data_IF_212897908716
#
_entry.id   IF_212897908716
#
_cell.length_a   1.000
_cell.length_b   1.000
_cell.length_c   1.000
_cell.angle_alpha   90.00
_cell.angle_beta   90.00
_cell.angle_gamma   90.00
#
_symmetry.space_group_name_H-M   'P 1'
#
loop_
_entity.id
_entity.type
_entity.pdbx_description
1 polymer ?
#
# COMPACT_ATOMS: atom_id res chain seq x y z
N UNK A 1 48.02 2.64 -45.99
CA UNK A 1 46.45 2.73 -46.33
C UNK A 1 45.75 1.92 -44.90
N UNK A 2 44.86 2.36 -44.21
CA UNK A 2 44.17 2.04 -43.52
C UNK A 2 44.33 1.03 -42.60
N UNK A 3 44.51 1.68 -41.46
CA UNK A 3 44.40 0.25 -40.40
C UNK A 3 42.62 0.33 -40.32
N UNK A 4 42.25 -0.92 -40.23
CA UNK A 4 40.89 -1.49 -39.67
C UNK A 4 40.73 -2.19 -38.33
N UNK A 5 41.04 -1.63 -37.19
CA UNK A 5 40.43 -1.65 -35.65
C UNK A 5 39.19 -2.02 -35.54
N UNK A 6 38.54 -3.52 -35.76
CA UNK A 6 37.68 -3.87 -35.37
C UNK A 6 36.66 -4.08 -33.90
N UNK A 7 35.70 -2.84 -34.22
CA UNK A 7 35.35 -2.63 -32.50
C UNK A 7 34.82 -3.74 -32.09
N UNK A 8 35.20 -4.44 -31.16
CA UNK A 8 34.73 -5.41 -30.32
C UNK A 8 33.48 -4.64 -29.68
N UNK A 9 32.24 -4.64 -30.22
CA UNK A 9 31.13 -4.41 -29.38
C UNK A 9 30.99 -5.03 -28.17
N UNK A 10 30.88 -4.21 -27.18
CA UNK A 10 30.63 -4.45 -25.70
C UNK A 10 29.17 -3.68 -25.75
N UNK A 11 28.50 -5.29 -25.17
CA UNK A 11 27.16 -5.27 -24.85
C UNK A 11 27.04 -5.23 -23.43
N UNK A 12 26.34 -4.42 -24.12
CA UNK A 12 25.79 -3.43 -22.46
C UNK A 12 24.37 -4.11 -22.21
N UNK A 13 24.85 -5.16 -21.32
CA UNK A 13 24.16 -5.48 -20.12
C UNK A 13 22.79 -4.52 -19.77
N UNK A 14 21.86 -4.32 -20.24
CA UNK A 14 20.86 -3.26 -20.17
C UNK A 14 19.90 -3.93 -19.16
N UNK A 15 20.05 -2.96 -18.32
CA UNK A 15 18.92 -3.35 -16.72
C UNK A 15 17.81 -3.32 -16.97
N UNK A 16 16.98 -4.34 -17.35
CA UNK A 16 15.59 -4.86 -17.65
C UNK A 16 15.26 -5.63 -16.76
N UNK A 17 15.97 -6.27 -15.43
CA UNK A 17 15.70 -7.39 -15.12
C UNK A 17 15.04 -7.27 -13.36
N UNK A 18 14.94 -5.68 -13.28
CA UNK A 18 14.54 -5.41 -11.78
C UNK A 18 13.53 -5.30 -11.26
N UNK A 19 12.54 -5.23 -12.66
CA UNK A 19 11.01 -5.18 -12.40
C UNK A 19 10.04 -5.51 -11.94
N UNK A 20 8.99 -5.65 -10.54
CA UNK A 20 8.01 -5.99 -9.98
C UNK A 20 6.89 -5.42 -11.04
N UNK A 21 6.22 -6.63 -11.35
CA UNK A 21 4.83 -6.31 -12.49
C UNK A 21 4.09 -5.29 -11.38
N UNK A 22 3.86 -4.12 -12.16
CA UNK A 22 3.15 -2.96 -11.23
C UNK A 22 1.71 -3.15 -10.97
N UNK A 23 0.99 -3.77 -12.20
CA UNK A 23 -0.46 -4.06 -12.11
C UNK A 23 -0.72 -5.35 -13.11
N UNK A 24 -1.26 -6.63 -12.09
CA UNK A 24 -1.71 -7.78 -13.04
C UNK A 24 -3.34 -8.10 -12.96
N UNK A 25 -4.13 -7.48 -11.96
CA UNK A 25 -5.06 -7.11 -12.02
C UNK A 25 -5.89 -6.39 -12.85
N UNK A 26 -7.32 -6.77 -13.60
CA UNK A 26 -8.47 -5.84 -13.95
C UNK A 26 -8.44 -4.18 -12.90
N UNK A 27 -8.64 -3.22 -13.28
CA UNK A 27 -9.13 -2.58 -11.93
C UNK A 27 -10.39 -2.62 -12.14
N UNK A 28 -10.92 -2.53 -10.51
CA UNK A 28 -12.79 -3.07 -9.92
C UNK A 28 -13.19 -2.21 -11.05
N UNK A 29 -14.52 -2.50 -11.90
CA UNK A 29 -15.46 -1.54 -12.96
C UNK A 29 -16.58 -1.18 -11.83
N UNK A 30 -16.24 -1.76 -10.59
CA UNK A 30 -17.65 -1.46 -9.44
C UNK A 30 -18.43 -1.98 -9.81
N UNK A 31 -19.43 -2.16 -8.85
CA UNK A 31 -21.41 -2.75 -9.32
C UNK A 31 -22.15 -1.64 -8.76
N UNK A 32 -23.67 -2.02 -9.00
CA UNK A 32 -24.48 -1.21 -8.82
C UNK A 32 -24.44 -1.10 -6.80
N UNK A 33 -24.82 -0.53 -6.00
CA UNK A 33 -24.55 -0.10 -4.45
C UNK A 33 -25.85 -1.34 -4.40
N UNK A 34 -25.45 -2.01 -3.47
CA UNK A 34 -26.67 -2.93 -2.84
C UNK A 34 -26.49 -2.99 -1.43
N UNK A 35 -27.97 -1.95 -0.81
CA UNK A 35 -28.03 -1.59 0.31
C UNK A 35 -28.57 -2.52 1.08
N UNK A 36 -28.71 -3.90 0.74
CA UNK A 36 -29.77 -5.00 1.63
C UNK A 36 -28.34 -5.48 2.18
N UNK A 37 -27.54 -5.62 1.00
CA UNK A 37 -26.25 -6.51 1.58
C UNK A 37 -25.30 -5.55 2.72
N UNK A 38 -25.42 -4.28 2.51
CA UNK A 38 -24.43 -3.11 3.73
C UNK A 38 -25.27 -3.64 4.60
N UNK A 39 -26.62 -3.25 4.62
CA UNK A 39 -27.02 -3.83 6.16
C UNK A 39 -27.33 -4.75 6.83
N UNK A 40 -27.26 -5.95 5.85
CA UNK A 40 -27.37 -7.31 6.37
C UNK A 40 -25.75 -7.68 6.84
N UNK A 41 -25.08 -6.88 6.69
CA UNK A 41 -23.33 -6.97 7.31
C UNK A 41 -23.55 -6.77 8.73
N UNK A 42 -23.16 -8.08 9.65
CA UNK A 42 -22.79 -7.38 11.19
C UNK A 42 -21.61 -8.18 11.25
N UNK A 43 -21.20 -7.70 12.77
CA UNK A 43 -19.48 -7.84 12.98
C UNK A 43 -20.02 -8.02 14.30
N UNK A 44 -19.49 -9.66 14.97
CA UNK A 44 -19.42 -9.91 16.18
C UNK A 44 -18.00 -9.18 16.83
N UNK A 45 -18.06 -8.62 17.63
CA UNK A 45 -16.67 -7.38 17.83
C UNK A 45 -15.57 -8.44 18.26
N UNK A 46 -16.44 -8.74 19.98
CA UNK A 46 -15.35 -10.42 21.01
C UNK A 46 -14.76 -10.93 19.91
N UNK A 47 -15.53 -11.87 18.64
CA UNK A 47 -15.16 -13.12 18.10
C UNK A 47 -13.81 -12.69 16.97
N UNK A 48 -13.94 -11.14 16.97
CA UNK A 48 -12.87 -10.68 15.59
C UNK A 48 -11.97 -10.45 17.06
N UNK A 49 -12.01 -9.79 17.80
CA UNK A 49 -10.99 -9.86 18.89
C UNK A 49 -10.16 -10.61 19.60
N UNK A 50 -10.96 -11.61 19.73
CA UNK A 50 -10.11 -12.99 20.05
C UNK A 50 -9.93 -13.81 19.16
N UNK A 51 -10.25 -13.89 18.05
CA UNK A 51 -9.13 -14.06 16.35
C UNK A 51 -8.37 -13.48 16.13
N UNK A 52 -8.25 -12.32 16.51
CA UNK A 52 -6.79 -11.31 16.25
C UNK A 52 -5.80 -11.96 17.10
N UNK A 53 -6.10 -11.55 18.36
CA UNK A 53 -5.27 -12.05 19.20
C UNK A 53 -4.45 -13.31 19.17
N UNK A 54 -4.86 -14.05 18.18
CA UNK A 54 -4.44 -15.33 18.29
C UNK A 54 -3.44 -15.50 16.97
N UNK A 55 -3.61 -14.32 16.10
CA UNK A 55 -2.55 -13.92 15.19
C UNK A 55 -1.22 -14.17 15.38
N UNK A 56 -0.49 -13.41 16.18
CA UNK A 56 0.80 -13.10 16.82
C UNK A 56 1.37 -14.07 17.30
N UNK A 57 0.40 -14.92 18.01
CA UNK A 57 0.81 -16.12 18.81
C UNK A 57 1.30 -17.20 18.20
N UNK A 58 0.45 -17.74 17.32
CA UNK A 58 0.56 -18.72 16.54
C UNK A 58 1.05 -18.88 15.23
N UNK A 59 1.54 -18.08 14.81
CA UNK A 59 2.36 -17.79 13.31
C UNK A 59 3.75 -17.82 13.58
N UNK A 60 4.71 -18.42 13.67
CA UNK A 60 6.20 -17.96 14.19
C UNK A 60 6.85 -18.59 12.80
N UNK A 61 7.30 -17.33 11.97
CA UNK A 61 8.26 -17.80 10.77
C UNK A 61 9.35 -17.15 11.42
N UNK A 62 10.32 -18.43 11.33
CA UNK A 62 11.53 -18.32 11.41
C UNK A 62 13.01 -18.66 10.49
N UNK A 63 13.71 -17.88 10.83
CA UNK A 63 15.16 -18.29 10.13
C UNK A 63 15.11 -18.18 8.40
N UNK A 64 15.43 -18.79 7.45
CA UNK A 64 15.30 -18.33 6.08
C UNK A 64 13.83 -18.24 5.44
N UNK A 65 12.73 -18.70 6.29
CA UNK A 65 11.55 -18.88 5.77
C UNK A 65 10.93 -17.16 6.34
N UNK A 66 11.79 -16.55 7.34
CA UNK A 66 11.52 -15.42 7.87
C UNK A 66 12.24 -14.45 7.03
N UNK A 67 13.47 -14.15 6.39
CA UNK A 67 14.04 -13.66 5.59
C UNK A 67 12.99 -13.44 3.62
N UNK A 68 12.93 -14.94 3.73
CA UNK A 68 11.86 -14.26 2.76
C UNK A 68 10.63 -13.64 2.63
N UNK A 69 9.71 -13.96 4.15
CA UNK A 69 8.58 -13.27 4.10
C UNK A 69 8.81 -11.58 4.16
N UNK A 70 10.09 -11.56 4.65
CA UNK A 70 10.56 -9.61 4.79
C UNK A 70 10.65 -9.32 3.86
N UNK A 71 11.39 -10.21 2.79
CA UNK A 71 11.93 -9.49 1.43
C UNK A 71 10.42 -9.27 0.66
N UNK A 72 9.62 -10.35 0.68
CA UNK A 72 8.43 -10.02 -0.17
C UNK A 72 7.20 -9.16 1.16
N UNK A 73 7.65 -8.57 2.59
CA UNK A 73 7.01 -6.96 2.81
C UNK A 73 7.64 -5.86 1.98
N UNK A 74 9.03 -5.68 1.83
CA UNK A 74 9.60 -5.07 1.00
C UNK A 74 9.07 -4.58 -0.13
N UNK A 75 8.77 -5.71 -0.96
CA UNK A 75 8.20 -5.91 -2.32
C UNK A 75 6.70 -5.16 -2.22
N UNK A 76 5.55 -5.40 -1.49
CA UNK A 76 4.04 -4.54 -0.66
C UNK A 76 4.42 -3.22 -0.54
N UNK A 77 5.48 -2.48 0.06
CA UNK A 77 5.95 -1.26 1.12
C UNK A 77 5.27 -0.24 -0.22
N UNK A 78 4.61 1.10 -0.02
CA UNK A 78 4.51 1.59 -0.34
C UNK A 78 5.39 2.75 0.46
N UNK A 79 6.74 3.45 0.22
CA UNK A 79 7.23 3.57 1.17
C UNK A 79 6.77 5.43 0.80
N UNK A 80 6.43 5.58 2.04
CA UNK A 80 5.68 7.06 2.56
C UNK A 80 6.39 8.06 3.42
N UNK A 81 6.13 9.37 2.39
CA UNK A 81 7.11 10.51 3.18
C UNK A 81 5.19 11.61 3.18
N UNK A 82 5.08 12.11 3.78
CA UNK A 82 3.57 12.73 4.17
C UNK A 82 3.91 13.88 5.47
N UNK A 83 4.99 14.40 6.04
CA UNK A 83 5.33 15.50 6.47
C UNK A 83 5.16 17.03 6.04
N UNK A 84 4.88 17.90 6.97
CA UNK A 84 4.85 19.40 6.12
C UNK A 84 6.00 20.04 5.95
N UNK A 85 7.36 19.43 6.14
CA UNK A 85 8.34 19.59 5.97
C UNK A 85 9.10 19.25 4.70
N UNK A 86 8.46 18.50 4.01
CA UNK A 86 8.89 17.59 2.80
C UNK A 86 9.66 18.54 1.96
N UNK A 87 10.73 18.32 1.38
CA UNK A 87 11.56 18.45 0.25
C UNK A 87 11.41 17.87 -0.71
N UNK A 88 11.91 18.82 -1.86
CA UNK A 88 12.61 17.98 -3.28
C UNK A 88 13.48 16.70 -2.70
N UNK A 89 14.98 17.07 -2.02
CA UNK A 89 16.09 16.48 -1.64
C UNK A 89 15.32 15.25 -1.02
N UNK A 90 14.22 15.34 0.31
CA UNK A 90 13.94 13.83 1.27
C UNK A 90 13.48 13.37 0.00
N UNK A 91 12.50 13.71 -0.69
CA UNK A 91 11.73 12.81 -1.75
C UNK A 91 12.61 12.47 -2.76
N UNK A 92 13.59 12.72 -2.96
CA UNK A 92 14.79 12.60 -3.93
C UNK A 92 15.43 11.22 -2.93
N UNK A 93 15.61 10.71 -1.97
CA UNK A 93 16.14 10.25 -1.06
C UNK A 93 15.43 8.84 -0.76
N UNK A 94 14.16 9.31 -0.74
CA UNK A 94 13.32 8.36 -0.28
C UNK A 94 12.81 7.63 -1.92
N UNK A 95 13.06 8.00 -3.23
CA UNK A 95 12.61 7.39 -4.24
C UNK A 95 14.21 6.70 -4.36
N UNK A 96 15.14 7.01 -4.16
CA UNK A 96 16.60 6.71 -4.67
C UNK A 96 16.25 5.22 -3.21
N UNK A 97 15.85 5.38 -2.02
CA UNK A 97 15.76 4.01 -1.12
C UNK A 97 14.74 2.80 -1.53
N UNK A 98 13.43 3.12 -2.21
CA UNK A 98 12.73 2.69 -3.29
C UNK A 98 13.29 1.92 -4.46
N UNK A 99 14.21 2.23 -4.96
CA UNK A 99 14.86 1.73 -5.84
C UNK A 99 15.66 0.58 -5.34
N UNK A 100 16.32 1.12 -4.51
CA UNK A 100 16.82 0.22 -3.63
C UNK A 100 16.84 -0.66 -2.58
N UNK A 101 15.95 -0.94 -1.54
CA UNK A 101 15.46 -0.72 -0.54
C UNK A 101 16.14 -1.43 0.24
N UNK A 102 16.90 -2.68 -0.25
CA UNK A 102 18.31 -3.72 0.54
C UNK A 102 19.53 -3.66 -0.47
N UNK A 103 20.64 -3.66 0.03
CA UNK A 103 21.82 -3.44 -0.11
C UNK A 103 22.00 -4.79 -0.93
N UNK A 104 22.87 -4.70 -2.13
CA UNK A 104 23.25 -5.53 -3.62
C UNK A 104 23.93 -7.15 -2.59
N UNK A 105 25.06 -6.59 -1.42
CA UNK A 105 25.51 -7.78 -1.03
C UNK A 105 24.89 -8.63 -0.34
N UNK A 106 23.89 -7.64 0.92
CA UNK A 106 23.06 -8.50 1.24
C UNK A 106 22.01 -9.88 0.13
N UNK A 107 21.73 -8.80 -0.74
CA UNK A 107 20.50 -10.03 -1.76
C UNK A 107 21.35 -11.06 -1.98
N UNK A 108 22.78 -10.56 -2.47
CA UNK A 108 23.56 -11.70 -3.10
C UNK A 108 24.03 -12.84 -1.94
N UNK A 109 24.02 -12.20 -1.01
CA UNK A 109 24.17 -13.62 0.06
C UNK A 109 23.01 -14.30 0.33
N UNK A 110 21.64 -13.43 0.59
CA UNK A 110 20.40 -14.48 0.35
C UNK A 110 19.79 -15.21 -0.79
N UNK A 111 20.72 -15.15 -1.65
CA UNK A 111 20.33 -15.92 -3.30
C UNK A 111 19.37 -14.77 -4.08
N UNK A 112 18.93 -13.87 -4.01
CA UNK A 112 18.26 -13.09 -4.00
C UNK A 112 18.17 -11.99 -5.63
N UNK A 113 17.18 -11.85 -6.13
CA UNK A 113 17.58 -11.16 -7.71
C UNK A 113 17.45 -9.40 -6.81
N UNK A 114 17.82 -8.53 -7.47
CA UNK A 114 17.18 -6.91 -6.75
C UNK A 114 16.08 -7.26 -7.03
N UNK A 115 15.06 -6.18 -5.69
CA UNK A 115 14.09 -5.87 -5.77
C UNK A 115 13.59 -4.59 -5.36
N UNK A 116 12.41 -3.89 -5.84
CA UNK A 116 12.17 -2.53 -5.09
C UNK A 116 10.98 -2.75 -4.43
N UNK A 117 10.45 -1.43 -3.85
CA UNK A 117 9.26 -1.06 -3.11
C UNK A 117 8.09 -1.15 -4.16
N UNK A 118 6.47 -1.66 -3.41
CA UNK A 118 5.57 -1.58 -4.19
C UNK A 118 5.04 -0.19 -4.82
N UNK A 119 5.22 1.04 -3.87
CA UNK A 119 5.26 2.27 -4.84
C UNK A 119 6.09 3.09 -4.18
N UNK A 120 5.91 4.58 -4.54
CA UNK A 120 6.07 5.70 -3.23
C UNK A 120 5.20 6.68 -3.32
N UNK A 121 4.96 6.91 -1.78
CA UNK A 121 3.52 8.05 -1.59
C UNK A 121 4.12 9.08 -0.99
N UNK A 122 3.63 9.89 -1.45
CA UNK A 122 3.77 11.73 -1.03
C UNK A 122 2.53 12.50 -1.45
N UNK A 123 2.68 13.52 -1.05
CA UNK A 123 1.76 14.65 -1.72
C UNK A 123 2.29 15.03 -2.93
N UNK A 124 0.83 16.07 -3.42
CA UNK A 124 0.58 16.57 -4.60
C UNK A 124 1.82 17.19 -5.02
N UNK A 125 2.20 18.04 -4.44
CA UNK A 125 3.48 19.14 -4.49
C UNK A 125 4.86 18.23 -4.78
N UNK A 126 4.83 17.33 -4.18
CA UNK A 126 6.18 16.15 -4.27
C UNK A 126 6.35 15.57 -5.49
N UNK A 127 4.85 15.25 -6.43
CA UNK A 127 5.08 14.27 -7.46
C UNK A 127 6.06 14.60 -8.73
N UNK A 128 6.27 15.88 -9.11
CA UNK A 128 7.33 16.28 -9.87
C UNK A 128 8.62 15.82 -9.41
N UNK A 129 8.83 15.86 -8.57
CA UNK A 129 9.93 15.23 -7.83
C UNK A 129 10.63 13.79 -7.82
N UNK A 130 8.97 12.96 -7.31
CA UNK A 130 9.52 11.66 -7.64
C UNK A 130 9.34 11.17 -8.69
N UNK A 131 8.45 11.76 -9.80
CA UNK A 131 8.64 11.75 -11.28
C UNK A 131 10.29 11.59 -12.09
N UNK A 132 10.97 12.46 -11.20
CA UNK A 132 12.23 12.84 -12.06
C UNK A 132 12.54 11.67 -11.25
N UNK A 133 12.39 11.53 -10.23
CA UNK A 133 13.45 9.99 -9.13
C UNK A 133 13.31 8.85 -9.21
N UNK A 134 12.30 9.38 -10.01
CA UNK A 134 11.78 7.25 -10.50
C UNK A 134 12.38 6.87 -11.93
N UNK A 135 12.38 8.61 -12.62
CA UNK A 135 12.67 7.79 -13.99
C UNK A 135 13.40 6.64 -14.58
N UNK A 136 12.92 5.84 -15.46
CA UNK A 136 13.99 4.54 -15.80
C UNK A 136 13.59 3.59 -14.75
N UNK A 137 12.60 3.98 -13.69
CA UNK A 137 12.03 2.85 -12.81
C UNK A 137 10.73 2.59 -13.31
N UNK A 138 10.03 1.05 -12.90
CA UNK A 138 8.89 0.86 -12.49
C UNK A 138 8.34 0.66 -11.20
N UNK A 139 8.74 1.92 -10.70
CA UNK A 139 7.91 2.32 -9.02
C UNK A 139 6.71 3.30 -9.48
N UNK A 140 5.61 2.92 -8.92
CA UNK A 140 4.36 3.21 -9.45
C UNK A 140 4.44 4.64 -8.15
N UNK A 141 3.78 6.16 -8.66
CA UNK A 141 3.72 7.08 -7.55
C UNK A 141 2.55 7.13 -6.89
N UNK A 142 2.09 6.78 -6.16
CA UNK A 142 1.07 7.43 -5.15
C UNK A 142 1.35 8.82 -4.44
N UNK A 143 -0.55 9.71 -4.74
CA UNK A 143 -0.28 10.59 -3.90
C UNK A 143 -1.60 10.40 -3.05
N UNK A 144 -1.51 10.87 -2.03
CA UNK A 144 -2.76 11.49 -1.11
C UNK A 144 -3.22 12.75 -1.49
N UNK A 145 -4.71 12.46 -2.19
CA UNK A 145 -5.86 13.61 -2.38
C UNK A 145 -6.65 13.38 -1.39
N UNK A 146 -7.65 14.57 -1.82
CA UNK A 146 -9.20 14.59 -1.23
C UNK A 146 -9.22 15.64 0.11
N UNK A 147 -7.82 16.49 0.19
CA UNK A 147 -8.08 16.97 1.52
C UNK A 147 -7.62 16.45 2.52
N UNK A 148 -6.10 16.13 2.28
CA UNK A 148 -5.75 14.98 3.47
C UNK A 148 -5.23 15.73 4.20
N UNK A 149 -5.17 15.27 5.40
CA UNK A 149 -5.56 14.14 6.03
C UNK A 149 -7.05 14.39 6.88
N UNK A 150 -7.93 15.47 6.66
CA UNK A 150 -9.47 15.31 7.15
C UNK A 150 -10.16 15.09 5.89
N UNK A 151 -9.86 15.07 4.98
CA UNK A 151 -10.87 14.99 4.20
C UNK A 151 -12.35 15.99 3.99
N UNK A 152 -12.01 16.98 4.45
CA UNK A 152 -12.97 18.16 4.69
C UNK A 152 -13.44 19.42 3.60
N UNK A 153 -12.26 19.56 2.85
CA UNK A 153 -12.62 20.37 1.70
C UNK A 153 -13.80 20.00 0.79
N UNK A 154 -14.52 21.09 0.38
CA UNK A 154 -15.19 21.14 -0.60
C UNK A 154 -14.98 19.98 -1.46
N UNK A 155 -16.14 19.38 -2.06
CA UNK A 155 -16.23 17.87 -2.75
C UNK A 155 -15.63 18.51 -3.98
N UNK A 156 -15.99 19.83 -4.78
CA UNK A 156 -15.38 20.21 -6.35
C UNK A 156 -13.96 19.95 -6.24
N UNK A 157 -13.48 20.70 -4.99
CA UNK A 157 -11.78 20.82 -4.88
C UNK A 157 -11.20 19.08 -4.43
N UNK A 158 -12.11 18.80 -3.88
CA UNK A 158 -11.46 17.41 -3.51
C UNK A 158 -11.15 16.56 -5.05
N UNK A 159 -12.17 16.38 -5.90
CA UNK A 159 -12.40 15.50 -6.87
C UNK A 159 -11.48 16.46 -8.30
N UNK A 160 -10.97 17.82 -7.89
CA UNK A 160 -10.23 18.23 -8.90
C UNK A 160 -8.60 18.40 -8.08
N UNK A 161 -8.07 18.26 -7.06
CA UNK A 161 -7.03 17.36 -6.25
C UNK A 161 -6.29 16.15 -7.17
N UNK A 162 -7.40 15.55 -7.06
CA UNK A 162 -7.45 14.40 -7.99
C UNK A 162 -6.81 14.34 -9.30
N UNK A 163 -7.81 15.13 -10.09
CA UNK A 163 -7.38 15.44 -11.72
C UNK A 163 -6.27 15.91 -11.68
N UNK A 164 -5.90 16.77 -10.78
CA UNK A 164 -4.55 17.50 -10.91
C UNK A 164 -3.43 16.42 -10.52
N UNK A 165 -3.43 15.55 -9.68
CA UNK A 165 -2.44 14.49 -9.29
C UNK A 165 -2.33 13.82 -10.07
N UNK A 166 -3.17 12.96 -10.84
CA UNK A 166 -3.17 11.97 -12.43
C UNK A 166 -2.60 12.79 -12.85
N UNK A 167 -2.95 14.05 -13.49
CA UNK A 167 -2.32 15.21 -14.31
C UNK A 167 -0.82 14.99 -14.62
N UNK A 168 -0.21 15.12 -13.17
CA UNK A 168 0.68 15.80 -12.57
C UNK A 168 1.75 14.45 -12.80
N UNK A 169 1.26 13.08 -12.95
CA UNK A 169 1.94 11.76 -12.91
C UNK A 169 1.56 10.71 -12.28
N UNK A 170 1.05 11.33 -11.15
CA UNK A 170 0.61 10.03 -10.15
C UNK A 170 -0.20 8.68 -10.75
N UNK A 171 0.44 7.45 -10.43
CA UNK A 171 -0.09 6.43 -11.11
C UNK A 171 -1.52 6.09 -10.35
N UNK A 172 -1.18 6.04 -8.88
CA UNK A 172 -1.78 5.67 -7.95
C UNK A 172 -2.43 7.00 -7.06
N UNK A 173 -3.79 6.91 -6.54
CA UNK A 173 -4.57 7.71 -5.85
C UNK A 173 -5.13 7.29 -4.14
N UNK A 174 -4.38 7.71 -3.26
CA UNK A 174 -5.03 7.66 -2.07
C UNK A 174 -6.00 8.50 -1.29
N UNK A 175 -7.49 8.28 -1.87
CA UNK A 175 -8.60 9.30 -1.47
C UNK A 175 -8.96 9.20 0.05
N UNK A 176 -9.35 10.05 0.56
CA UNK A 176 -9.63 10.07 2.12
C UNK A 176 -11.42 9.91 2.02
N UNK A 177 -11.99 9.17 2.61
CA UNK A 177 -13.64 9.06 2.60
C UNK A 177 -14.16 10.17 3.15
N UNK A 178 -15.45 10.62 3.11
CA UNK A 178 -16.19 11.08 4.09
C UNK A 178 -16.67 11.15 5.17
N UNK A 179 -15.91 10.47 6.14
CA UNK A 179 -16.00 9.27 7.55
C UNK A 179 -17.94 10.09 8.08
N UNK A 180 -18.15 10.94 8.14
CA UNK A 180 -19.67 11.97 8.49
C UNK A 180 -20.51 10.85 7.62
N UNK A 181 -20.18 10.24 6.14
CA UNK A 181 -21.61 9.66 5.70
C UNK A 181 -21.32 8.26 6.12
N UNK A 182 -20.29 7.61 6.56
CA UNK A 182 -20.70 6.27 7.41
C UNK A 182 -21.28 6.71 8.91
N UNK A 183 -20.90 7.97 9.66
CA UNK A 183 -21.27 8.00 11.24
C UNK A 183 -22.85 8.15 10.89
N UNK A 184 -23.25 8.45 9.91
CA UNK A 184 -25.07 8.78 9.86
C UNK A 184 -25.62 7.76 8.89
N UNK A 185 -24.90 6.95 8.75
CA UNK A 185 -25.38 6.03 8.16
C UNK A 185 -26.08 6.08 6.08
N UNK A 186 -25.18 7.18 5.98
CA UNK A 186 -25.71 7.98 4.32
C UNK A 186 -24.88 6.80 3.28
N UNK A 187 -24.91 5.64 2.98
CA UNK A 187 -24.17 4.71 2.11
C UNK A 187 -24.27 5.19 1.25
N UNK A 188 -25.65 5.46 0.62
CA UNK A 188 -25.86 6.04 -0.60
C UNK A 188 -24.86 7.38 -0.95
N UNK A 189 -25.27 8.66 -0.43
CA UNK A 189 -23.79 9.39 -0.07
C UNK A 189 -22.14 8.91 -0.15
N UNK A 190 -21.67 8.11 0.53
CA UNK A 190 -20.30 7.47 0.39
C UNK A 190 -20.01 6.53 -0.65
N UNK A 191 -21.10 6.07 -1.26
CA UNK A 191 -21.52 5.48 -2.74
C UNK A 191 -20.98 6.47 -3.91
N UNK A 192 -21.68 7.64 -4.08
CA UNK A 192 -21.82 8.25 -4.82
C UNK A 192 -20.61 9.07 -4.94
N UNK A 193 -19.89 9.85 -3.65
CA UNK A 193 -18.38 10.15 -3.23
C UNK A 193 -17.34 9.52 -4.04
N UNK A 194 -17.38 8.34 -3.75
CA UNK A 194 -16.47 6.96 -3.85
C UNK A 194 -16.31 6.76 -5.45
N UNK A 195 -17.50 7.43 -5.90
CA UNK A 195 -17.95 6.99 -7.85
C UNK A 195 -17.42 8.34 -8.65
N UNK A 196 -17.40 8.95 -7.63
CA UNK A 196 -16.90 10.82 -8.34
C UNK A 196 -15.50 10.90 -8.11
N UNK A 197 -14.48 10.21 -7.10
CA UNK A 197 -13.60 10.29 -6.97
C UNK A 197 -12.64 9.11 -7.55
N UNK A 198 -13.61 7.97 -8.12
CA UNK A 198 -13.23 6.85 -9.06
C UNK A 198 -13.03 7.36 -10.38
N UNK A 199 -14.19 8.16 -10.96
CA UNK A 199 -14.32 8.85 -12.32
C UNK A 199 -12.94 9.50 -12.37
N UNK A 200 -12.13 10.54 -11.59
CA UNK A 200 -11.74 11.64 -11.03
C UNK A 200 -10.20 10.97 -11.31
N UNK A 201 -9.79 9.61 -11.04
CA UNK A 201 -9.00 9.12 -11.68
C UNK A 201 -8.39 8.54 -12.51
N UNK A 202 -9.43 8.43 -13.68
CA UNK A 202 -9.07 8.19 -14.67
C UNK A 202 -8.32 6.78 -14.83
N UNK A 203 -7.48 6.08 -15.61
CA UNK A 203 -6.72 5.14 -15.59
C UNK A 203 -5.79 4.62 -14.19
N UNK A 204 -5.67 5.91 -12.88
CA UNK A 204 -4.98 5.74 -11.70
C UNK A 204 -5.85 4.75 -11.06
N UNK A 205 -5.30 3.50 -10.22
CA UNK A 205 -5.43 3.14 -9.34
C UNK A 205 -6.28 4.10 -8.09
N UNK A 206 -7.78 3.83 -7.66
CA UNK A 206 -7.71 4.30 -6.39
C UNK A 206 -7.84 3.38 -5.18
N UNK A 207 -7.45 4.08 -4.14
CA UNK A 207 -6.85 3.45 -2.73
C UNK A 207 -8.11 4.09 -1.69
N UNK A 208 -9.29 3.20 -1.39
CA UNK A 208 -10.07 4.42 -0.52
C UNK A 208 -9.65 4.39 1.16
N UNK A 209 -8.84 5.54 1.51
CA UNK A 209 -8.42 5.22 2.86
C UNK A 209 -10.25 5.82 3.53
N UNK A 210 -10.40 4.21 4.26
CA UNK A 210 -11.49 4.66 5.56
C UNK A 210 -11.43 5.27 6.57
N UNK A 211 -10.41 5.58 7.14
CA UNK A 211 -10.04 5.96 8.47
C UNK A 211 -10.69 5.51 9.37
N UNK A 212 -10.36 3.85 9.25
CA UNK A 212 -11.22 2.97 10.31
C UNK A 212 -11.15 3.38 12.22
N UNK A 213 -10.65 4.06 12.42
CA UNK A 213 -10.12 4.69 14.06
C UNK A 213 -11.07 5.32 14.82
N UNK A 214 -12.25 6.51 13.56
CA UNK A 214 -13.09 7.40 13.39
C UNK A 214 -14.35 6.48 13.39
N UNK A 215 -14.17 5.56 12.50
CA UNK A 215 -15.78 4.96 11.67
C UNK A 215 -16.52 4.16 13.18
N UNK A 216 -16.23 4.72 14.07
CA UNK A 216 -16.91 4.22 15.56
C UNK A 216 -17.13 2.75 16.16
N UNK A 217 -17.42 2.12 14.81
CA UNK A 217 -17.66 0.48 15.21
C UNK A 217 -16.85 -0.33 13.91
N UNK A 218 -16.32 -1.94 14.25
CA UNK A 218 -16.17 -2.55 13.16
C UNK A 218 -17.18 -3.03 12.22
N UNK A 219 -18.56 -2.68 12.55
CA UNK A 219 -19.75 -2.91 11.82
C UNK A 219 -19.74 -1.49 10.51
N UNK A 220 -19.20 -0.71 11.17
CA UNK A 220 -19.54 0.62 10.13
C UNK A 220 -17.87 0.59 8.97
N UNK A 221 -16.92 0.35 9.84
CA UNK A 221 -15.50 -0.12 9.00
C UNK A 221 -15.79 -1.27 8.07
N UNK A 222 -16.77 -2.69 7.79
CA UNK A 222 -17.13 -3.31 7.36
C UNK A 222 -18.29 -2.84 5.97
N UNK A 223 -19.01 -2.22 6.53
CA UNK A 223 -20.13 -1.56 5.51
C UNK A 223 -18.94 -0.47 4.83
N UNK A 224 -18.35 0.48 5.56
CA UNK A 224 -17.65 1.11 4.55
C UNK A 224 -16.72 0.66 3.27
N UNK A 225 -16.09 -0.79 4.12
CA UNK A 225 -15.32 -1.47 2.67
C UNK A 225 -16.40 -1.84 1.44
N UNK A 226 -17.14 -2.82 1.65
CA UNK A 226 -18.50 -3.12 0.83
C UNK A 226 -18.80 -1.55 0.06
N UNK A 227 -19.15 -0.38 0.66
CA UNK A 227 -19.77 0.33 -0.17
C UNK A 227 -18.27 1.08 -1.40
N UNK A 228 -17.19 1.29 -0.74
CA UNK A 228 -15.85 1.53 -1.77
C UNK A 228 -15.56 0.52 -2.71
N UNK A 229 -15.66 -0.69 -2.25
CA UNK A 229 -15.38 -1.55 -2.90
C UNK A 229 -17.03 -1.40 -4.15
N UNK A 230 -18.00 -1.79 -3.87
CA UNK A 230 -19.13 -1.48 -5.09
C UNK A 230 -19.18 0.02 -5.95
N UNK A 231 -18.43 0.78 -5.16
CA UNK A 231 -18.15 2.28 -6.22
C UNK A 231 -17.20 2.51 -6.94
N UNK A 232 -16.21 0.85 -6.89
CA UNK A 232 -15.01 0.75 -7.74
C UNK A 232 -13.32 1.28 -7.05
N UNK A 233 -13.44 1.00 -5.99
CA UNK A 233 -12.17 0.84 -5.06
C UNK A 233 -11.54 0.37 -5.70
N UNK A 234 -10.41 0.67 -5.89
CA UNK A 234 -8.91 -0.92 -6.59
C UNK A 234 -8.79 -1.42 -4.85
N UNK A 235 -8.12 -0.52 -4.44
CA UNK A 235 -7.76 -0.60 -2.78
C UNK A 235 -8.67 -0.02 -1.99
N UNK A 236 -8.96 -1.16 -0.55
CA UNK A 236 -9.81 -0.33 0.62
C UNK A 236 -8.05 0.03 1.57
N UNK A 237 -7.94 0.42 2.32
CA UNK A 237 -6.80 1.26 3.55
C UNK A 237 -7.89 1.70 4.22
N UNK A 238 -6.83 1.12 5.46
CA UNK A 238 -6.96 1.62 7.25
C UNK A 238 -7.20 2.69 7.39
N UNK A 239 -6.00 3.53 7.40
CA UNK A 239 -6.36 4.65 7.95
C UNK A 239 -5.44 5.66 7.23
N UNK A 240 -5.29 7.36 7.15
CA UNK A 240 -4.04 8.47 6.94
C UNK A 240 -2.91 8.22 7.13
N UNK A 241 -2.65 7.39 8.52
CA UNK A 241 -1.25 7.59 8.88
C UNK A 241 -1.05 9.12 10.34
N UNK A 242 -2.38 9.70 10.33
CA UNK A 242 -2.61 11.00 11.21
C UNK A 242 -3.39 10.57 12.16
N UNK A 243 -4.29 9.62 12.19
CA UNK A 243 -4.93 9.42 13.31
C UNK A 243 -4.45 9.05 14.75
N UNK A 244 -5.12 8.95 15.65
CA UNK A 244 -4.63 8.49 16.56
C UNK A 244 -4.58 6.93 17.03
N UNK A 245 -5.68 5.96 16.26
CA UNK A 245 -5.98 4.69 16.09
C UNK A 245 -5.81 4.72 14.67
N UNK A 246 -4.32 3.98 14.01
CA UNK A 246 -4.36 3.58 12.55
C UNK A 246 -4.63 2.16 12.54
N UNK A 247 -4.05 1.56 11.97
CA UNK A 247 -4.18 -0.05 11.66
C UNK A 247 -4.21 -0.79 12.45
N UNK A 248 -4.95 -2.01 13.10
CA UNK A 248 -5.61 -3.12 13.90
C UNK A 248 -5.50 -4.06 13.12
N UNK A 249 -5.44 -5.03 13.85
CA UNK A 249 -5.44 -6.64 13.76
C UNK A 249 -6.90 -7.01 13.29
N UNK A 250 -7.49 -6.53 14.32
CA UNK A 250 -9.13 -6.45 14.13
C UNK A 250 -9.70 -5.80 13.02
N UNK A 251 -9.70 -4.46 12.48
CA UNK A 251 -9.83 -3.57 11.66
C UNK A 251 -9.39 -4.69 10.43
N UNK A 252 -8.12 -5.02 10.62
CA UNK A 252 -7.70 -5.67 9.04
C UNK A 252 -8.48 -6.96 8.91
N UNK A 253 -8.70 -7.36 9.97
CA UNK A 253 -9.57 -8.95 9.75
C UNK A 253 -10.76 -8.94 9.28
N UNK A 254 -11.51 -7.60 9.60
CA UNK A 254 -12.85 -7.70 9.33
C UNK A 254 -13.04 -6.66 7.84
N UNK A 255 -12.05 -6.01 7.28
CA UNK A 255 -11.42 -5.50 6.03
C UNK A 255 -11.20 -6.59 5.22
N UNK A 256 -10.28 -6.92 5.29
CA UNK A 256 -9.89 -8.75 4.43
C UNK A 256 -10.58 -9.29 4.51
N UNK A 257 -11.60 -9.92 5.30
CA UNK A 257 -13.14 -10.84 5.03
C UNK A 257 -14.07 -10.12 4.46
N UNK A 258 -13.98 -8.76 4.14
CA UNK A 258 -15.35 -7.73 3.16
C UNK A 258 -14.33 -8.33 2.24
N UNK A 259 -13.54 -7.76 1.07
CA UNK A 259 -12.74 -8.43 0.38
C UNK A 259 -12.83 -9.61 -0.39
N UNK A 260 -12.85 -10.63 1.04
CA UNK A 260 -13.56 -12.09 0.36
C UNK A 260 -14.40 -12.31 0.06
N UNK A 261 -15.49 -11.52 1.04
CA UNK A 261 -16.92 -11.95 0.85
C UNK A 261 -17.37 -11.41 -0.44
N UNK A 262 -16.99 -10.01 -1.01
CA UNK A 262 -16.78 -9.61 -2.17
C UNK A 262 -15.85 -10.13 -3.29
N UNK A 263 -15.25 -10.87 -3.21
CA UNK A 263 -14.82 -11.83 -4.47
C UNK A 263 -15.41 -12.80 -4.68
N UNK A 264 -15.82 -13.48 -3.24
CA UNK A 264 -16.92 -15.02 -3.53
C UNK A 264 -18.27 -14.56 -4.58
N UNK A 265 -18.25 -13.61 -4.18
CA UNK A 265 -19.81 -12.58 -4.75
C UNK A 265 -19.35 -12.11 -6.45
N UNK A 266 -18.71 -12.04 -7.00
CA UNK A 266 -18.37 -10.88 -7.95
C UNK A 266 -17.06 -11.04 -8.82
N UNK A 267 -16.51 -12.20 -8.23
CA UNK A 267 -15.00 -13.03 -8.90
C UNK A 267 -13.79 -11.62 -8.85
N UNK A 268 -14.29 -10.63 -8.59
CA UNK A 268 -13.36 -9.29 -8.64
C UNK A 268 -12.34 -9.33 -7.46
N UNK A 269 -11.37 -9.24 -7.47
CA UNK A 269 -10.24 -9.21 -6.55
C UNK A 269 -10.20 -7.14 -6.27
N UNK A 270 -10.39 -7.10 -4.75
CA UNK A 270 -9.65 -5.62 -4.57
C UNK A 270 -8.63 -6.25 -3.15
N UNK A 271 -7.53 -4.88 -3.34
CA UNK A 271 -6.32 -4.98 -2.84
C UNK A 271 -6.40 -4.34 -1.24
N UNK A 272 -6.04 -4.96 -0.50
CA UNK A 272 -6.01 -4.22 0.62
C UNK A 272 -4.42 -3.67 1.16
N UNK A 273 -4.68 -2.40 1.43
CA UNK A 273 -3.30 -1.95 2.29
C UNK A 273 -3.72 -1.06 4.04
N UNK A 274 -3.16 -1.92 4.75
CA UNK A 274 -2.69 -1.52 6.20
C UNK A 274 -2.38 0.03 6.34
N UNK A 275 -1.92 0.69 7.13
CA UNK A 275 -1.59 1.96 7.05
C UNK A 275 -1.48 2.61 8.60
N UNK A 276 -0.49 2.92 8.85
CA UNK A 276 -0.11 3.66 10.14
C UNK A 276 0.37 2.51 11.21
N UNK A 277 1.28 2.88 12.31
CA UNK A 277 1.52 2.18 13.65
C UNK A 277 2.61 0.94 13.18
N UNK A 278 2.52 0.18 11.67
CA UNK A 278 3.09 -0.71 11.20
C UNK A 278 4.74 -0.40 11.06
N UNK A 279 5.58 -0.38 11.79
CA UNK A 279 6.92 0.07 12.05
C UNK A 279 7.75 -1.22 12.46
N UNK A 280 7.51 -2.52 12.44
CA UNK A 280 8.51 -3.77 12.94
C UNK A 280 8.50 -4.65 12.03
N UNK A 281 9.29 -5.11 11.29
CA UNK A 281 9.38 -5.98 10.64
C UNK A 281 8.50 -7.64 11.29
N UNK A 282 8.36 -8.08 12.42
CA UNK A 282 7.63 -8.93 12.94
C UNK A 282 5.89 -8.33 12.71
N UNK A 283 5.57 -7.31 12.48
CA UNK A 283 4.08 -6.78 12.25
C UNK A 283 3.82 -7.07 10.70
N UNK A 284 5.00 -7.14 10.40
CA UNK A 284 4.61 -7.25 8.29
C UNK A 284 4.36 -8.81 8.46
N UNK A 285 5.35 -9.75 9.01
CA UNK A 285 4.96 -11.19 8.78
C UNK A 285 3.41 -11.29 9.75
N UNK A 286 3.23 -10.87 10.52
CA UNK A 286 1.55 -11.26 11.32
C UNK A 286 0.66 -10.43 10.36
N UNK A 287 0.84 -9.03 9.34
CA UNK A 287 -0.09 -8.94 8.25
C UNK A 287 -0.06 -9.93 7.26
N UNK A 288 0.84 -10.09 6.70
CA UNK A 288 1.27 -11.59 5.58
C UNK A 288 0.77 -12.83 6.16
N UNK A 289 0.77 -13.45 7.17
CA UNK A 289 -0.03 -14.57 7.59
C UNK A 289 -1.38 -14.32 7.29
N UNK A 290 -2.28 -12.81 7.79
CA UNK A 290 -2.83 -12.94 8.07
C UNK A 290 -3.55 -12.72 6.53
N UNK A 291 -3.13 -12.05 5.58
CA UNK A 291 -3.26 -12.08 4.26
C UNK A 291 -3.64 -13.48 3.59
N UNK A 292 -2.30 -14.43 3.68
CA UNK A 292 -2.20 -15.59 3.38
C UNK A 292 -3.47 -16.53 3.87
N UNK A 293 -3.46 -16.71 4.90
CA UNK A 293 -5.38 -17.28 5.87
C UNK A 293 -6.57 -17.28 5.35
N UNK A 294 -6.37 -15.54 5.06
CA UNK A 294 -7.78 -14.97 4.88
C UNK A 294 -8.58 -15.13 2.99
N UNK A 295 -7.32 -14.93 2.33
CA UNK A 295 -7.05 -14.57 1.03
C UNK A 295 -6.41 -15.42 0.26
N UNK A 296 -5.21 -16.13 0.37
CA UNK A 296 -4.22 -16.91 -0.48
C UNK A 296 -3.15 -16.35 -0.83
N UNK A 297 -2.74 -16.90 -1.48
CA UNK A 297 -1.27 -16.23 -1.95
C UNK A 297 -1.02 -15.43 -2.73
N UNK A 298 -2.22 -15.10 -4.05
CA UNK A 298 -2.20 -14.45 -4.66
C UNK A 298 -2.57 -12.73 -4.29
N UNK A 299 -3.02 -12.95 -2.68
CA UNK A 299 -3.04 -11.24 -2.02
C UNK A 299 -2.03 -11.14 -1.22
N UNK A 300 -0.50 -11.79 -1.64
CA UNK A 300 0.80 -11.63 -1.19
C UNK A 300 1.73 -10.47 -2.24
N UNK A 301 0.86 -10.65 -3.15
CA UNK A 301 1.50 -9.97 -4.46
C UNK A 301 1.09 -7.86 -4.57
N UNK A 302 2.22 -7.09 -4.74
CA UNK A 302 2.12 -5.91 -4.26
C UNK A 302 0.65 -5.48 -5.48
N UNK A 303 0.21 -5.60 -5.99
CA UNK A 303 -0.77 -5.28 -7.05
C UNK A 303 -2.21 -5.53 -6.12
N UNK A 304 -2.06 -6.55 -5.15
CA UNK A 304 -2.92 -6.64 -4.16
C UNK A 304 -3.13 -6.53 -2.19
N UNK A 305 -1.94 -6.07 -2.20
CA UNK A 305 -1.55 -5.91 -1.22
C UNK A 305 -0.45 -4.97 -0.95
N UNK A 306 -0.38 -3.88 -0.03
CA UNK A 306 0.58 -3.09 0.34
C UNK A 306 0.58 -2.38 1.58
N UNK A 307 1.73 -2.43 2.39
CA UNK A 307 2.15 -1.67 3.44
C UNK A 307 2.14 -0.02 3.34
N UNK A 308 1.63 1.05 3.94
CA UNK A 308 0.90 2.01 3.98
C UNK A 308 2.66 2.52 5.00
N UNK A 309 3.63 2.78 4.93
CA UNK A 309 4.58 2.77 5.80
C UNK A 309 6.03 3.81 5.30
N UNK A 310 6.62 4.55 6.58
CA UNK A 310 7.67 5.04 6.60
C UNK A 310 9.51 3.98 7.18
N UNK A 311 8.74 4.25 8.66
CA UNK A 311 9.92 3.23 8.77
C UNK A 311 10.02 1.71 8.86
N UNK A 312 9.31 0.88 8.80
CA UNK A 312 9.06 -0.17 7.91
C UNK A 312 10.39 -0.63 7.44
N UNK A 313 10.45 -0.40 6.16
CA UNK A 313 11.59 -0.72 5.72
C UNK A 313 12.97 -1.26 5.82
N UNK A 314 12.94 0.52 7.29
CA UNK A 314 14.56 0.62 8.11
C UNK A 314 14.70 -0.59 9.39
N UNK A 315 13.54 -1.38 9.95
CA UNK A 315 13.47 -2.13 10.75
C UNK A 315 13.70 -3.62 9.88
N UNK A 316 13.13 -4.02 8.60
CA UNK A 316 13.30 -5.07 7.98
C UNK A 316 14.71 -5.08 7.84
N UNK A 317 15.05 -4.12 7.06
CA UNK A 317 16.76 -3.79 6.95
C UNK A 317 17.66 -4.58 7.24
N UNK A 318 17.07 -3.63 8.83
CA UNK A 318 18.21 -4.47 10.35
C UNK A 318 18.19 -6.04 10.23
N UNK A 319 16.98 -6.58 10.04
CA UNK A 319 16.59 -7.55 10.07
C UNK A 319 17.38 -8.41 9.78
N UNK A 320 17.14 -8.14 8.31
CA UNK A 320 17.69 -9.27 7.25
C UNK A 320 19.29 -8.84 7.11
N UNK A 321 19.93 -8.01 7.60
CA UNK A 321 21.71 -7.62 7.58
C UNK A 321 22.02 -8.81 8.88
N UNK A 322 20.59 -8.52 10.03
CA UNK A 322 21.41 -9.60 11.13
C UNK A 322 20.89 -10.62 10.74
N UNK A 323 20.35 -11.05 9.77
CA UNK A 323 20.10 -12.76 9.23
C UNK A 323 21.41 -13.07 8.99
N UNK A 324 21.92 -12.21 8.01
CA UNK A 324 23.20 -12.45 7.11
C UNK A 324 24.48 -12.67 7.76
N UNK A 325 24.79 -11.40 8.67
CA UNK A 325 25.88 -11.01 9.50
C UNK A 325 25.95 -11.56 10.45
N UNK A 326 25.19 -12.07 11.44
CA UNK A 326 24.95 -12.29 12.58
C UNK A 326 25.21 -10.95 13.46
N UNK A 327 24.98 -10.22 13.27
CA UNK A 327 25.77 -8.47 14.17
C UNK A 327 24.19 -7.57 13.70
N UNK A 328 23.64 -7.31 15.03
CA UNK A 328 22.50 -6.23 14.38
C UNK A 328 23.42 -4.84 13.94
N UNK A 329 23.30 -3.94 12.66
CA UNK A 329 23.23 -2.90 11.92
C UNK A 329 23.35 -1.42 12.79
N UNK A 330 24.64 -0.99 12.50
CA UNK A 330 24.10 -0.22 13.46
C UNK A 330 23.81 1.21 12.33
N UNK A 331 22.36 1.72 13.21
CA UNK A 331 21.70 2.67 13.09
C UNK A 331 21.94 3.77 11.80
N UNK A 332 23.23 4.26 11.39
CA UNK A 332 23.66 5.02 10.05
C UNK A 332 23.97 4.64 8.89
N UNK A 333 23.86 2.83 8.75
CA UNK A 333 24.29 2.30 8.03
C UNK A 333 22.68 2.06 7.05
N UNK A 334 21.76 2.40 7.03
CA UNK A 334 20.55 2.25 6.97
C UNK A 334 19.88 4.22 6.47
N UNK A 335 20.38 4.11 5.08
CA UNK A 335 19.37 5.97 4.73
C UNK A 335 18.19 6.22 5.63
N UNK A 336 18.39 7.37 5.85
CA UNK A 336 16.97 7.36 6.50
C UNK A 336 16.31 8.52 5.78
N UNK A 337 15.05 7.37 5.59
CA UNK A 337 14.00 8.02 4.74
C UNK A 337 13.45 9.98 5.49
#
# INVERSE_FOLDING_TARGET
MAAQLTDKKTTDATTTDAHLPQVTEPRNPGMPLDLDWVRSVQVNTSAVERRAATLPARRSVKKAHQAAWLLRAITCIDLTTLSGDDTERRVERLCAKARQPVAPDLLNALGMKPITTGAVCVYHEMIPAAKRALEGTNIPIAAVSTGFPAGLSPLELRIREIEMSVEAGAAEIDIVISRRHVLTGDWQALYDEMKAFRAACGDAHVKAILATGELGSLRNVARASLVCMMAGADFIKTSTGKESVNATLPVSLVMIRAIRDYYDRTGIRVGYKPAGGISKAKDAITYLALMKEELGDRWLEPDLFRFGASSLLNDIERQLEHHVTGSYSAGYRHATS
#
